data_IF_716138553031
#
_entry.id   IF_716138553031
#
_cell.length_a   1.000
_cell.length_b   1.000
_cell.length_c   1.000
_cell.angle_alpha   90.00
_cell.angle_beta   90.00
_cell.angle_gamma   90.00
#
_symmetry.space_group_name_H-M   'P 1'
#
loop_
_entity.id
_entity.type
_entity.pdbx_description
1 polymer ?
#
# COMPACT_ATOMS: atom_id res chain seq x y z
N UNK A 1 19.34 -16.87 5.95
CA UNK A 1 19.82 -15.46 5.48
C UNK A 1 20.24 -15.18 4.09
N UNK A 2 19.59 -14.83 3.27
CA UNK A 2 19.62 -14.66 1.86
C UNK A 2 19.95 -12.89 2.26
N UNK A 3 21.14 -13.00 1.87
CA UNK A 3 21.65 -11.72 1.42
C UNK A 3 20.74 -10.97 0.42
N UNK A 4 19.93 -10.21 0.36
CA UNK A 4 19.38 -9.40 -1.21
C UNK A 4 20.22 -8.67 -1.73
N UNK A 5 20.86 -9.58 -2.95
CA UNK A 5 22.05 -8.92 -3.76
C UNK A 5 21.82 -7.77 -4.26
N UNK A 6 23.28 -7.04 -4.53
CA UNK A 6 23.33 -5.80 -4.83
C UNK A 6 22.32 -5.13 -5.68
N UNK A 7 21.80 -4.23 -5.19
CA UNK A 7 20.61 -3.41 -5.95
C UNK A 7 20.79 -2.89 -7.42
N UNK A 8 20.07 -3.58 -8.34
CA UNK A 8 20.02 -3.30 -9.49
C UNK A 8 20.22 -1.55 -9.92
N UNK A 9 21.08 -1.12 -10.44
CA UNK A 9 21.08 0.14 -10.50
C UNK A 9 19.89 1.09 -10.37
N UNK A 10 19.97 2.09 -9.60
CA UNK A 10 18.85 3.21 -9.40
C UNK A 10 18.68 3.76 -10.91
N UNK A 11 17.97 3.65 -11.08
CA UNK A 11 17.21 4.19 -12.70
C UNK A 11 17.60 5.67 -12.77
N UNK A 12 17.61 6.27 -13.36
CA UNK A 12 18.08 7.68 -13.76
C UNK A 12 16.47 8.49 -13.36
N UNK A 13 16.37 9.48 -12.63
CA UNK A 13 14.74 10.49 -12.49
C UNK A 13 14.36 10.45 -13.60
N UNK A 14 12.97 9.94 -13.81
CA UNK A 14 12.37 10.00 -15.05
C UNK A 14 11.99 12.08 -15.21
N UNK A 15 11.87 12.06 -13.78
CA UNK A 15 11.73 14.04 -13.87
C UNK A 15 12.63 14.70 -13.88
N UNK A 16 13.65 13.94 -14.02
CA UNK A 16 15.09 15.63 -14.08
C UNK A 16 14.90 15.94 -15.26
N UNK A 17 14.08 15.95 -16.16
CA UNK A 17 13.88 17.18 -17.23
C UNK A 17 12.55 17.53 -16.97
N UNK A 18 11.49 17.13 -16.22
CA UNK A 18 10.33 17.18 -16.27
C UNK A 18 9.05 18.70 -16.69
N UNK A 19 9.81 19.42 -16.60
CA UNK A 19 8.84 20.72 -17.52
C UNK A 19 9.46 20.66 -18.81
N UNK A 20 10.31 19.97 -19.39
CA UNK A 20 10.72 20.25 -20.76
C UNK A 20 10.01 18.79 -21.45
N UNK A 21 9.13 17.59 -20.60
CA UNK A 21 8.94 16.82 -21.60
C UNK A 21 6.80 17.10 -21.53
N UNK A 22 6.39 16.41 -22.89
CA UNK A 22 4.83 16.82 -22.83
C UNK A 22 4.24 16.42 -22.28
N UNK A 23 3.20 16.51 -22.35
CA UNK A 23 1.99 15.91 -21.41
C UNK A 23 1.86 14.32 -21.95
N UNK A 24 2.17 13.85 -22.73
CA UNK A 24 2.09 12.19 -23.19
C UNK A 24 3.58 10.99 -22.12
N UNK A 25 4.17 12.23 -22.46
CA UNK A 25 5.48 11.51 -21.85
C UNK A 25 5.09 11.72 -20.19
N UNK A 26 4.70 12.80 -19.76
CA UNK A 26 4.28 12.71 -18.03
C UNK A 26 3.17 11.43 -17.59
N UNK A 27 2.50 11.30 -18.37
CA UNK A 27 1.43 10.58 -18.19
C UNK A 27 2.15 9.29 -18.56
N UNK A 28 2.88 9.09 -19.94
CA UNK A 28 3.44 7.81 -19.44
C UNK A 28 4.48 6.96 -18.63
N UNK A 29 5.00 8.35 -17.90
CA UNK A 29 5.73 7.81 -16.94
C UNK A 29 4.78 7.65 -15.90
N UNK A 30 3.55 7.36 -15.36
CA UNK A 30 2.92 6.72 -14.23
C UNK A 30 2.05 6.21 -14.82
N UNK A 31 1.82 5.29 -16.44
CA UNK A 31 0.19 4.72 -16.56
C UNK A 31 1.48 3.28 -16.30
N UNK A 32 0.91 2.61 -15.66
CA UNK A 32 1.29 1.37 -14.81
C UNK A 32 0.57 0.89 -16.14
N UNK A 33 -0.75 0.77 -16.12
CA UNK A 33 -1.08 -0.34 -17.24
C UNK A 33 -0.87 -0.60 -18.57
N UNK A 34 -0.43 0.54 -19.38
CA UNK A 34 0.50 0.74 -20.35
C UNK A 34 1.57 -0.37 -20.17
N UNK A 35 2.53 -0.10 -19.45
CA UNK A 35 3.62 -0.59 -19.14
C UNK A 35 3.32 -2.00 -18.76
N UNK A 36 2.99 -2.86 -18.35
CA UNK A 36 2.31 -4.11 -18.05
C UNK A 36 1.36 -4.55 -18.70
N UNK A 37 2.15 -5.07 -20.11
CA UNK A 37 1.40 -5.99 -20.94
C UNK A 37 0.19 -6.60 -20.65
N UNK A 38 -0.08 -7.42 -19.84
CA UNK A 38 -0.97 -8.21 -18.84
C UNK A 38 -1.72 -7.86 -18.09
N UNK A 39 -1.05 -6.49 -17.95
CA UNK A 39 -2.17 -6.24 -16.46
C UNK A 39 -3.98 -6.06 -16.67
N UNK A 40 -4.64 -6.32 -17.64
CA UNK A 40 -6.09 -6.44 -17.52
C UNK A 40 -6.05 -8.15 -17.22
N UNK A 41 -5.24 -8.88 -17.31
CA UNK A 41 -5.45 -10.68 -17.12
C UNK A 41 -5.06 -10.81 -15.26
N UNK A 42 -4.26 -9.74 -15.00
CA UNK A 42 -3.74 -10.07 -13.75
C UNK A 42 -4.74 -9.01 -12.78
N UNK A 43 -5.35 -7.91 -13.44
CA UNK A 43 -6.28 -7.72 -12.74
C UNK A 43 -7.78 -8.33 -12.42
N UNK A 44 -8.22 -9.11 -13.85
CA UNK A 44 -9.34 -10.05 -13.88
C UNK A 44 -9.33 -11.45 -13.26
N UNK A 45 -7.51 -11.73 -12.60
CA UNK A 45 -7.79 -12.81 -11.81
C UNK A 45 -7.81 -12.73 -10.40
N UNK A 46 -7.50 -11.18 -10.06
CA UNK A 46 -7.23 -11.00 -8.57
C UNK A 46 -8.62 -10.27 -8.39
N UNK A 47 -10.11 -9.78 -9.30
CA UNK A 47 -10.80 -9.55 -8.78
C UNK A 47 -11.33 -11.19 -8.59
N UNK A 48 -11.52 -11.86 -9.48
CA UNK A 48 -12.39 -13.05 -9.46
C UNK A 48 -11.99 -14.14 -8.28
N UNK A 49 -10.42 -13.96 -8.20
CA UNK A 49 -9.92 -14.46 -6.63
C UNK A 49 -10.88 -14.14 -5.54
N UNK A 50 -10.12 -12.71 -5.20
CA UNK A 50 -11.06 -11.80 -4.33
C UNK A 50 -12.42 -12.42 -4.27
N UNK A 51 -13.37 -12.70 -5.03
CA UNK A 51 -14.67 -12.71 -5.13
C UNK A 51 -14.51 -13.92 -4.68
N UNK A 52 -14.30 -14.76 -4.57
CA UNK A 52 -14.30 -16.59 -4.22
C UNK A 52 -13.59 -16.71 -3.04
N UNK A 53 -12.67 -15.92 -2.68
CA UNK A 53 -12.52 -15.51 -0.87
C UNK A 53 -13.28 -15.00 0.11
N UNK A 54 -13.86 -14.01 -0.66
CA UNK A 54 -14.56 -13.23 0.34
C UNK A 54 -15.98 -14.14 0.31
N UNK A 55 -16.39 -15.16 -0.66
CA UNK A 55 -17.43 -15.99 -0.66
C UNK A 55 -17.36 -17.11 0.21
N UNK A 56 -15.93 -17.91 0.54
CA UNK A 56 -15.71 -18.89 1.44
C UNK A 56 -15.36 -18.67 2.72
N UNK A 57 -14.13 -17.50 2.90
CA UNK A 57 -13.36 -17.39 4.23
C UNK A 57 -14.61 -16.86 5.28
N UNK A 58 -14.62 -17.20 6.55
CA UNK A 58 -15.37 -16.58 7.52
C UNK A 58 -14.50 -15.17 7.72
N UNK A 59 -15.67 -14.57 7.95
CA UNK A 59 -15.21 -12.69 7.98
C UNK A 59 -16.46 -12.13 7.90
N UNK A 60 -16.06 -10.77 8.81
CA UNK A 60 -17.01 -9.43 8.94
C UNK A 60 -16.72 -8.60 7.37
N UNK A 61 -17.93 -8.70 6.80
CA UNK A 61 -18.00 -8.01 5.53
C UNK A 61 -18.64 -6.47 5.82
N UNK A 62 -18.25 -5.33 5.01
CA UNK A 62 -18.89 -4.18 4.83
C UNK A 62 -19.14 -3.62 6.36
N UNK A 63 -18.67 -3.39 7.47
CA UNK A 63 -18.66 -2.94 8.52
C UNK A 63 -18.15 -1.43 8.42
N UNK A 64 -19.29 -0.59 8.57
CA UNK A 64 -19.12 0.59 8.76
C UNK A 64 -18.15 1.30 9.95
N UNK A 65 -16.80 2.53 9.20
CA UNK A 65 -16.34 3.13 10.14
C UNK A 65 -16.22 3.91 10.03
N UNK A 66 -17.33 4.78 8.57
CA UNK A 66 -17.59 6.02 9.08
C UNK A 66 -18.78 6.14 7.72
N UNK A 67 -19.69 7.51 7.71
CA UNK A 67 -20.76 7.79 7.43
C UNK A 67 -20.83 7.66 5.36
N UNK A 68 -19.51 7.48 5.20
CA UNK A 68 -20.06 7.36 3.51
C UNK A 68 -19.83 5.96 3.06
N UNK A 69 -20.20 5.72 1.75
CA UNK A 69 -20.67 4.64 1.53
C UNK A 69 -19.44 3.71 1.07
N UNK A 70 -18.13 4.56 1.18
CA UNK A 70 -17.31 3.36 0.81
C UNK A 70 -16.20 3.55 2.28
N UNK A 71 -16.64 4.38 3.22
CA UNK A 71 -15.82 4.07 4.74
C UNK A 71 -16.95 2.92 5.42
N UNK A 72 -15.57 1.63 4.58
CA UNK A 72 -16.64 0.50 5.55
C UNK A 72 -15.26 -0.48 5.24
N UNK A 73 -15.17 -1.14 6.23
CA UNK A 73 -13.93 -2.29 6.47
C UNK A 73 -14.52 -3.59 6.21
N UNK A 74 -13.94 -4.58 5.68
CA UNK A 74 -13.63 -6.18 5.73
C UNK A 74 -12.76 -6.58 6.72
N UNK A 75 -13.50 -7.75 7.70
CA UNK A 75 -12.38 -8.13 8.86
C UNK A 75 -12.19 -9.70 8.57
N UNK A 76 -10.93 -10.09 8.25
CA UNK A 76 -10.95 -11.59 8.38
C UNK A 76 -10.17 -12.00 9.56
N UNK A 77 -10.56 -12.48 10.88
CA UNK A 77 -9.92 -12.73 12.29
C UNK A 77 -9.12 -14.15 12.14
N UNK A 78 -8.17 -13.88 12.50
CA UNK A 78 -7.26 -15.09 13.37
C UNK A 78 -8.21 -16.19 13.95
N UNK A 79 -7.95 -16.97 14.18
CA UNK A 79 -8.18 -18.11 15.15
C UNK A 79 -8.20 -17.67 16.67
N UNK A 80 -6.94 -16.82 17.28
CA UNK A 80 -5.97 -16.03 17.90
C UNK A 80 -6.76 -14.75 17.99
N UNK A 81 -7.09 -14.20 18.40
CA UNK A 81 -7.62 -12.66 18.58
C UNK A 81 -6.38 -11.69 18.52
N UNK A 82 -5.66 -12.02 19.69
CA UNK A 82 -4.17 -11.35 20.38
C UNK A 82 -3.19 -11.35 18.82
N UNK A 83 -3.22 -12.45 17.70
CA UNK A 83 -2.51 -12.45 16.61
C UNK A 83 -2.84 -11.14 15.84
N UNK A 84 -1.15 -10.81 15.47
CA UNK A 84 -1.10 -9.64 14.58
C UNK A 84 -2.08 -9.60 13.45
N UNK A 85 -2.16 -8.17 13.23
CA UNK A 85 -3.10 -7.75 12.33
C UNK A 85 -2.27 -7.17 10.38
N UNK A 86 -2.38 -7.76 9.69
CA UNK A 86 -2.33 -6.92 8.41
C UNK A 86 -3.55 -5.88 7.97
N UNK A 87 -3.65 -4.79 8.28
CA UNK A 87 -4.43 -3.87 7.50
C UNK A 87 -4.00 -3.34 6.31
N UNK A 88 -4.92 -3.76 5.36
CA UNK A 88 -4.28 -3.34 3.85
C UNK A 88 -4.87 -2.15 3.57
N UNK A 89 -3.93 -1.28 2.65
CA UNK A 89 -4.76 -0.17 1.87
C UNK A 89 -4.41 -0.45 0.71
N UNK A 90 -5.68 0.00 -0.43
CA UNK A 90 -5.40 -0.57 -2.00
C UNK A 90 -4.81 0.41 -2.80
N UNK A 91 -4.47 0.09 -3.93
CA UNK A 91 -3.98 1.14 -5.30
C UNK A 91 -4.97 1.69 -6.13
N UNK A 92 -4.75 2.17 -6.46
CA UNK A 92 -5.76 2.94 -7.88
C UNK A 92 -5.24 4.36 -7.97
N UNK A 93 -4.74 4.53 -7.39
CA UNK A 93 -4.26 6.26 -7.74
C UNK A 93 -5.27 7.58 -6.85
N UNK A 94 -5.84 7.17 -5.89
CA UNK A 94 -7.02 7.03 -4.94
C UNK A 94 -8.24 7.61 -5.66
N UNK A 95 -8.54 7.36 -7.14
CA UNK A 95 -9.38 7.19 -8.15
C UNK A 95 -10.08 6.24 -8.60
N UNK A 96 -9.81 5.22 -8.23
CA UNK A 96 -10.59 3.53 -8.67
C UNK A 96 -10.14 2.76 -7.70
N UNK A 97 -10.59 1.73 -7.33
CA UNK A 97 -11.02 0.12 -7.27
C UNK A 97 -11.37 0.56 -6.09
N UNK A 98 -11.44 -1.09 -5.09
CA UNK A 98 -12.44 -0.62 -3.69
C UNK A 98 -11.75 -1.52 -2.90
N UNK A 99 -12.18 -1.71 -2.02
CA UNK A 99 -11.19 -2.89 -0.44
C UNK A 99 -11.88 -4.79 -1.06
N UNK A 100 -12.68 -4.69 -1.63
CA UNK A 100 -13.42 -6.07 -1.89
C UNK A 100 -12.81 -6.85 -3.09
N UNK A 101 -11.95 -6.07 -3.95
CA UNK A 101 -11.02 -6.67 -4.72
C UNK A 101 -9.85 -7.13 -5.25
N UNK A 102 -9.31 -7.20 -3.57
CA UNK A 102 -8.28 -7.44 -3.34
C UNK A 102 -8.01 -8.42 -2.01
N UNK A 103 -9.32 -8.94 -1.89
CA UNK A 103 -9.57 -10.29 -0.57
C UNK A 103 -8.72 -11.00 -1.05
N UNK A 104 -8.37 -11.24 -1.91
CA UNK A 104 -7.47 -12.17 -2.08
C UNK A 104 -6.11 -12.22 -1.77
N UNK A 105 -5.61 -10.94 -1.06
CA UNK A 105 -4.42 -10.74 -0.64
C UNK A 105 -4.32 -11.85 0.78
N UNK A 106 -5.76 -11.91 1.58
CA UNK A 106 -5.95 -12.62 2.81
C UNK A 106 -5.21 -13.95 2.67
N UNK A 107 -5.27 -14.86 1.80
CA UNK A 107 -4.64 -15.99 1.78
C UNK A 107 -3.21 -15.64 2.33
N UNK A 108 -2.30 -15.16 2.05
CA UNK A 108 -0.60 -15.22 2.52
C UNK A 108 -1.02 -15.13 3.97
N UNK A 109 -1.24 -13.76 4.15
CA UNK A 109 -0.70 -13.41 5.72
C UNK A 109 -1.90 -14.08 6.78
N UNK A 110 -3.20 -15.38 6.16
CA UNK A 110 -3.73 -15.60 7.17
C UNK A 110 -2.95 -16.86 7.13
N UNK A 111 -3.10 -17.54 6.82
CA UNK A 111 -1.80 -18.97 6.12
C UNK A 111 -0.75 -18.93 7.51
N UNK A 112 -0.33 -17.91 7.83
CA UNK A 112 0.25 -17.62 9.25
C UNK A 112 -0.57 -17.06 10.61
N UNK A 113 -1.59 -17.73 10.60
CA UNK A 113 -2.29 -17.37 11.68
C UNK A 113 -2.89 -15.95 11.98
N UNK A 114 -2.34 -14.98 11.38
CA UNK A 114 -2.77 -13.47 11.44
C UNK A 114 -4.29 -13.12 11.25
N UNK A 115 -4.54 -12.24 11.71
CA UNK A 115 -5.84 -11.32 11.10
C UNK A 115 -5.44 -10.76 9.68
N UNK A 116 -6.93 -10.67 9.02
CA UNK A 116 -6.80 -9.35 8.04
C UNK A 116 -7.52 -8.31 8.02
N UNK A 117 -7.39 -7.10 8.02
CA UNK A 117 -8.21 -6.18 7.83
C UNK A 117 -8.05 -5.01 6.58
N UNK A 118 -9.21 -4.86 5.47
CA UNK A 118 -9.07 -4.29 4.26
C UNK A 118 -10.00 -3.24 4.53
N UNK A 119 -9.48 -1.69 5.17
CA UNK A 119 -10.72 -0.66 4.94
C UNK A 119 -10.69 -0.34 3.34
N UNK A 120 -12.37 0.47 2.92
CA UNK A 120 -12.19 0.90 1.57
C UNK A 120 -12.25 2.38 2.18
N UNK A 121 -11.62 3.34 1.21
CA UNK A 121 -11.85 5.18 1.68
C UNK A 121 -12.86 5.32 0.10
N UNK A 122 -13.02 6.72 0.03
CA UNK A 122 -13.95 7.46 -0.68
C UNK A 122 -12.72 7.56 -2.04
N UNK A 123 -13.17 8.04 -3.21
CA UNK A 123 -12.02 8.32 -4.02
C UNK A 123 -12.41 9.99 -4.90
N UNK A 124 -11.40 10.05 -5.49
CA UNK A 124 -10.99 11.54 -6.41
C UNK A 124 -11.94 10.99 -7.57
N UNK A 125 -12.71 12.00 -8.15
CA UNK A 125 -13.19 13.33 -7.68
C UNK A 125 -14.19 13.53 -6.28
N UNK A 126 -15.13 12.65 -6.09
CA UNK A 126 -15.95 12.52 -4.80
C UNK A 126 -15.70 12.89 -2.99
N UNK A 127 -14.03 12.96 -3.75
CA UNK A 127 -13.36 13.52 -2.22
C UNK A 127 -12.23 13.87 -2.94
N UNK A 128 -11.39 14.73 -1.84
CA UNK A 128 -10.00 15.18 -1.93
C UNK A 128 -9.39 14.44 -1.53
N UNK A 129 -7.86 14.25 -1.98
CA UNK A 129 -6.88 13.63 -1.02
C UNK A 129 -6.90 13.71 0.16
N UNK A 130 -7.07 15.15 0.73
CA UNK A 130 -7.35 15.26 2.69
C UNK A 130 -7.86 14.46 3.01
N UNK A 131 -9.49 14.49 2.72
CA UNK A 131 -10.14 13.72 2.92
C UNK A 131 -10.07 12.25 2.93
N UNK A 132 -9.56 11.55 2.38
CA UNK A 132 -9.20 10.13 1.76
C UNK A 132 -8.11 9.77 2.83
N UNK A 133 -6.96 10.98 2.96
CA UNK A 133 -6.15 10.68 4.26
C UNK A 133 -6.61 10.65 5.51
N UNK A 134 -7.71 11.30 6.04
CA UNK A 134 -8.24 11.31 7.00
C UNK A 134 -9.16 10.40 7.46
N UNK A 135 -9.69 9.39 6.19
CA UNK A 135 -10.62 8.59 6.54
C UNK A 135 -9.60 7.23 6.52
N UNK A 136 -8.20 7.13 6.20
CA UNK A 136 -7.36 6.01 6.37
C UNK A 136 -7.00 6.06 8.24
N UNK A 137 -7.00 7.11 8.85
CA UNK A 137 -6.88 7.64 10.24
C UNK A 137 -7.86 7.59 10.89
N UNK A 138 -9.45 7.82 10.37
CA UNK A 138 -10.78 7.54 10.83
C UNK A 138 -10.80 5.27 10.91
N UNK A 139 -10.77 5.00 9.97
CA UNK A 139 -10.21 3.43 9.92
C UNK A 139 -9.21 2.83 10.91
N UNK A 140 -8.48 3.46 11.18
CA UNK A 140 -7.68 2.69 12.47
C UNK A 140 -7.76 3.18 14.00
N UNK A 141 -8.76 4.16 13.77
CA UNK A 141 -9.61 4.40 15.09
C UNK A 141 -10.26 3.78 15.23
N UNK A 142 -11.24 3.57 14.43
CA UNK A 142 -12.55 2.66 14.83
C UNK A 142 -11.58 1.18 14.90
N UNK A 143 -11.28 0.65 14.66
CA UNK A 143 -10.09 -0.39 14.53
C UNK A 143 -9.44 -0.35 16.13
N UNK A 144 -8.97 0.35 16.43
CA UNK A 144 -8.68 0.54 17.78
C UNK A 144 -9.56 0.16 18.77
N UNK A 145 -11.10 1.00 18.69
CA UNK A 145 -11.96 0.71 19.62
C UNK A 145 -13.00 -0.19 18.94
N UNK A 146 -12.77 -1.02 17.66
CA UNK A 146 -14.12 -2.02 17.90
C UNK A 146 -13.30 -3.11 17.15
N UNK A 147 -11.83 -3.15 17.16
CA UNK A 147 -11.41 -5.06 16.28
C UNK A 147 -11.73 -5.71 17.20
N UNK A 148 -11.26 -5.55 18.52
CA UNK A 148 -11.20 -6.47 20.00
C UNK A 148 -12.87 -7.39 19.46
N UNK A 149 -14.04 -6.82 19.53
CA UNK A 149 -15.63 -7.41 19.08
C UNK A 149 -15.51 -7.91 18.01
N UNK A 150 -14.72 -7.95 16.96
CA UNK A 150 -14.64 -8.91 16.16
C UNK A 150 -13.44 -9.75 15.56
N UNK A 151 -12.94 -10.00 17.51
CA UNK A 151 -11.54 -10.62 17.00
C UNK A 151 -10.43 -10.39 16.61
N UNK A 152 -9.85 -8.84 16.44
CA UNK A 152 -8.94 -8.30 15.79
C UNK A 152 -8.12 -7.13 16.64
N UNK A 153 -7.26 -7.61 17.72
CA UNK A 153 -7.01 -7.15 19.30
C UNK A 153 -5.02 -7.12 19.15
N UNK A 154 -4.76 -7.68 18.23
CA UNK A 154 -3.42 -7.97 17.97
C UNK A 154 -2.64 -6.55 17.49
N UNK A 155 -1.39 -6.50 17.77
CA UNK A 155 -0.73 -5.36 16.91
C UNK A 155 -0.85 -5.53 15.29
N UNK A 156 -1.08 -4.04 14.72
CA UNK A 156 -1.08 -3.61 13.57
C UNK A 156 -0.24 -3.39 12.35
N UNK A 157 0.32 -4.57 12.01
CA UNK A 157 0.95 -3.79 10.44
C UNK A 157 0.37 -3.30 9.56
N UNK A 158 0.63 -1.70 8.96
CA UNK A 158 -0.21 -1.49 8.34
C UNK A 158 0.40 -1.45 6.71
N UNK A 159 0.19 -2.03 5.88
CA UNK A 159 0.32 -2.59 4.61
C UNK A 159 -0.69 -1.54 3.59
N UNK A 160 -0.02 -1.04 2.22
CA UNK A 160 -0.52 -0.73 1.15
C UNK A 160 0.31 -0.96 0.02
N UNK A 161 -0.39 -1.08 -1.46
CA UNK A 161 -0.14 -1.24 -2.54
C UNK A 161 0.18 -0.09 -3.54
N UNK A 162 1.11 0.76 -4.40
CA UNK A 162 0.71 1.88 -5.18
C UNK A 162 0.19 2.87 -3.90
N UNK A 163 -0.67 3.62 -4.78
CA UNK A 163 -1.89 4.72 -4.04
C UNK A 163 -1.77 4.49 -2.25
N UNK A 164 -2.14 2.75 -1.79
CA UNK A 164 -1.75 2.67 -0.76
C UNK A 164 -0.85 2.82 -0.06
N UNK A 165 0.28 2.50 -0.62
CA UNK A 165 1.81 2.53 -0.13
C UNK A 165 1.84 4.20 0.24
N UNK A 166 1.43 5.13 -0.18
CA UNK A 166 1.65 6.45 0.02
C UNK A 166 0.56 6.30 1.60
N UNK A 167 -0.65 6.10 1.24
CA UNK A 167 -1.57 6.17 2.50
C UNK A 167 -0.67 5.51 3.60
N UNK A 168 -0.20 4.71 3.58
CA UNK A 168 0.43 4.14 4.70
C UNK A 168 1.59 4.41 5.32
N UNK A 169 2.51 5.81 4.61
CA UNK A 169 3.53 6.17 4.97
C UNK A 169 2.63 7.82 5.51
N UNK A 170 1.41 8.00 5.22
CA UNK A 170 1.10 9.03 5.92
C UNK A 170 0.26 8.93 7.23
N UNK A 171 -0.20 7.80 7.40
CA UNK A 171 -0.85 7.15 8.72
C UNK A 171 -0.17 6.31 9.78
N UNK A 172 1.17 6.06 8.79
CA UNK A 172 2.45 5.46 10.10
C UNK A 172 2.50 5.73 11.17
N UNK A 173 2.32 7.14 11.59
CA UNK A 173 2.47 7.59 13.26
C UNK A 173 1.58 7.28 13.61
N UNK A 174 0.11 6.74 13.23
CA UNK A 174 -1.19 6.82 13.99
C UNK A 174 -0.90 5.31 14.85
N UNK A 175 -1.51 6.05 16.36
CA UNK A 175 -0.78 4.79 17.15
C UNK A 175 -1.28 3.32 17.47
N UNK A 176 -2.48 3.41 16.71
CA UNK A 176 -2.80 1.83 16.31
C UNK A 176 -1.89 1.22 15.31
N UNK A 177 -1.16 1.52 14.54
CA UNK A 177 0.03 1.27 13.91
C UNK A 177 1.09 0.66 14.66
N UNK A 178 1.57 -0.36 14.87
CA UNK A 178 2.89 -1.12 15.22
C UNK A 178 3.95 -0.88 14.05
N UNK A 179 4.33 -0.99 12.79
CA UNK A 179 4.91 -0.96 11.89
C UNK A 179 3.98 -0.95 10.19
N UNK A 180 5.12 -0.45 9.58
CA UNK A 180 4.90 -0.32 7.98
C UNK A 180 5.34 -1.36 6.65
N UNK A 181 4.16 -1.79 5.95
CA UNK A 181 5.22 -2.35 4.60
C UNK A 181 4.57 -1.90 3.82
N UNK A 182 5.31 -0.64 2.91
CA UNK A 182 4.86 0.08 1.88
C UNK A 182 5.22 -0.72 0.39
N UNK A 183 4.09 -1.09 -0.47
CA UNK A 183 4.49 -1.48 -1.57
C UNK A 183 4.18 -0.69 -2.66
N UNK A 184 5.48 -0.61 -3.66
CA UNK A 184 5.37 0.10 -5.24
C UNK A 184 4.51 1.68 -5.38
N UNK A 185 5.15 2.12 -3.80
CA UNK A 185 4.39 3.93 -3.50
C UNK A 185 4.72 5.06 -4.35
N UNK A 186 3.82 5.82 -4.23
CA UNK A 186 4.39 7.05 -4.90
C UNK A 186 5.08 8.32 -3.60
N UNK A 187 5.69 8.57 -3.65
CA UNK A 187 5.73 9.69 -2.30
C UNK A 187 5.82 11.20 -2.74
N UNK A 188 6.30 11.50 -3.56
CA UNK A 188 5.96 12.86 -3.95
C UNK A 188 4.94 13.06 -4.84
N UNK A 189 3.73 14.03 -5.37
CA UNK A 189 2.61 14.18 -5.55
C UNK A 189 2.95 15.05 -6.60
N UNK A 190 3.96 16.19 -6.68
CA UNK A 190 4.06 17.38 -7.63
C UNK A 190 4.34 16.89 -9.23
N UNK A 191 5.04 15.57 -9.37
CA UNK A 191 5.00 15.16 -11.07
C UNK A 191 3.85 14.73 -10.99
N UNK A 192 3.00 13.92 -10.02
CA UNK A 192 1.59 13.44 -9.99
C UNK A 192 0.38 14.48 -10.28
N UNK A 193 0.56 15.46 -10.37
CA UNK A 193 -0.60 16.44 -10.52
C UNK A 193 0.02 17.38 -11.69
N UNK A 194 0.84 16.99 -12.18
CA UNK A 194 1.15 17.08 -13.91
C UNK A 194 0.64 16.41 -14.72
N UNK A 195 0.11 15.37 -14.47
CA UNK A 195 -0.42 14.45 -15.25
C UNK A 195 -1.78 14.28 -15.18
N UNK A 196 -2.27 13.11 -16.41
CA UNK A 196 -3.62 13.74 -16.73
C UNK A 196 -4.45 13.08 -15.38
N UNK A 197 -3.91 12.05 -14.43
CA UNK A 197 -4.49 11.90 -13.27
C UNK A 197 -5.17 12.71 -12.41
N UNK A 198 -4.36 13.98 -12.70
CA UNK A 198 -4.67 15.38 -11.54
C UNK A 198 -5.85 16.09 -12.47
N UNK A 199 -6.52 15.13 -13.63
CA UNK A 199 -8.23 16.06 -14.14
C UNK A 199 -9.14 15.03 -12.44
N UNK A 200 -8.96 14.27 -12.05
CA UNK A 200 -9.87 13.80 -10.72
C UNK A 200 -9.21 14.15 -9.43
N UNK A 201 -7.86 14.08 -9.77
CA UNK A 201 -7.57 14.21 -8.12
C UNK A 201 -7.69 15.79 -7.67
N UNK A 202 -7.37 17.10 -8.35
CA UNK A 202 -7.18 18.46 -8.48
C UNK A 202 -6.95 18.67 -7.12
N UNK A 203 -5.52 18.24 -7.59
CA UNK A 203 -4.28 18.62 -6.18
C UNK A 203 -4.42 20.24 -6.20
N UNK A 204 -4.18 20.48 -5.07
CA UNK A 204 -4.21 21.75 -4.53
C UNK A 204 -1.98 22.21 -4.54
N UNK A 205 -1.67 23.13 -4.01
CA UNK A 205 -0.56 23.27 -3.33
C UNK A 205 -0.11 22.84 -1.99
N UNK A 206 -1.06 23.34 -1.86
CA UNK A 206 -1.34 22.86 -0.04
C UNK A 206 -1.13 21.41 0.19
N UNK A 207 -2.00 20.71 -0.91
CA UNK A 207 -2.14 18.80 -0.59
C UNK A 207 -0.53 18.58 -1.28
N UNK A 208 -0.33 18.82 -2.27
CA UNK A 208 0.99 18.60 -2.83
C UNK A 208 1.73 18.48 -1.44
N UNK A 209 2.15 20.11 -0.84
CA UNK A 209 3.20 20.20 0.29
C UNK A 209 2.67 19.04 1.52
N UNK A 210 1.73 19.04 1.87
CA UNK A 210 1.15 18.49 2.83
C UNK A 210 0.78 16.65 2.77
N UNK A 211 0.57 16.21 1.76
CA UNK A 211 0.41 15.03 1.43
C UNK A 211 1.82 14.24 0.40
N UNK A 212 2.78 14.85 0.30
CA UNK A 212 3.89 14.34 0.21
C UNK A 212 4.80 13.68 1.07
N UNK A 213 4.71 12.11 1.33
CA UNK A 213 5.42 11.91 2.02
C UNK A 213 6.89 12.37 1.97
N UNK A 214 7.75 12.79 0.76
CA UNK A 214 9.20 13.05 1.19
C UNK A 214 9.24 14.84 1.47
N UNK A 215 7.84 15.43 1.24
CA UNK A 215 8.20 16.64 1.86
C UNK A 215 7.65 17.04 3.56
N UNK A 216 7.59 15.74 4.39
CA UNK A 216 7.27 16.10 5.56
C UNK A 216 8.65 15.19 6.65
N UNK A 217 7.92 15.41 7.40
CA UNK A 217 9.36 15.15 8.40
C UNK A 217 9.00 13.47 8.58
N UNK A 218 10.28 12.74 8.78
CA UNK A 218 10.45 11.62 8.81
C UNK A 218 10.17 11.05 9.83
N UNK A 219 8.94 10.25 10.08
CA UNK A 219 7.97 9.52 11.04
C UNK A 219 9.44 7.99 11.34
N UNK A 220 9.39 8.02 12.89
CA UNK A 220 10.57 7.00 13.55
C UNK A 220 9.74 5.81 13.55
N UNK A 221 9.02 5.44 12.61
CA UNK A 221 8.60 3.77 13.16
C UNK A 221 8.95 3.19 12.42
N UNK A 222 8.97 1.33 12.43
CA UNK A 222 10.05 0.76 11.15
C UNK A 222 8.88 0.82 10.06
N UNK A 223 9.33 1.19 8.99
CA UNK A 223 8.57 1.00 7.83
C UNK A 223 9.40 0.34 6.61
N UNK A 224 9.27 -0.95 6.22
CA UNK A 224 10.19 -1.43 5.11
C UNK A 224 9.35 -1.21 4.17
N UNK A 225 9.86 -0.89 2.65
CA UNK A 225 9.23 -0.57 1.44
C UNK A 225 10.14 -1.28 0.32
N UNK A 226 8.71 -1.91 -0.36
CA UNK A 226 8.89 -3.12 -0.84
C UNK A 226 8.97 -2.68 -2.91
N UNK A 227 8.99 -2.85 -3.43
CA UNK A 227 9.12 -2.73 -5.44
C UNK A 227 8.95 -3.39 -5.95
N UNK A 228 8.81 -3.84 -6.88
CA UNK A 228 8.78 -4.62 -8.21
C UNK A 228 10.00 -3.76 -9.07
N UNK A 229 10.67 -4.84 -9.47
CA UNK A 229 12.25 -4.30 -9.88
C UNK A 229 12.29 -4.34 -11.64
N UNK A 230 10.80 -4.73 -12.23
CA UNK A 230 10.43 -4.53 -13.48
C UNK A 230 9.25 -3.71 -13.81
N UNK A 231 9.37 -2.77 -12.49
CA UNK A 231 8.34 -1.57 -12.70
C UNK A 231 8.77 -0.28 -13.67
N UNK A 232 7.55 0.51 -13.96
CA UNK A 232 8.29 1.96 -14.03
C UNK A 232 9.46 2.44 -13.48
N UNK A 233 10.38 3.21 -14.35
CA UNK A 233 11.20 3.96 -13.71
C UNK A 233 10.91 5.48 -12.46
N UNK A 234 9.89 5.74 -12.52
CA UNK A 234 9.35 6.51 -11.49
C UNK A 234 8.94 6.29 -10.43
N UNK A 235 8.72 4.76 -10.44
CA UNK A 235 8.06 4.35 -8.78
C UNK A 235 9.35 3.41 -8.50
N UNK A 236 9.72 3.12 -9.09
CA UNK A 236 11.57 2.69 -8.73
C UNK A 236 12.19 3.47 -7.75
N UNK A 237 11.97 4.65 -8.41
CA UNK A 237 12.68 6.00 -7.96
C UNK A 237 12.19 6.29 -6.75
N UNK A 238 11.24 6.78 -6.50
CA UNK A 238 10.19 7.15 -5.56
C UNK A 238 10.73 5.70 -4.85
N UNK A 239 10.39 4.82 -4.85
CA UNK A 239 10.47 3.77 -3.15
C UNK A 239 12.04 4.00 -2.71
N UNK A 240 13.11 3.69 -3.83
CA UNK A 240 14.47 4.26 -3.58
C UNK A 240 14.77 5.54 -2.73
N UNK A 241 14.31 6.91 -3.45
CA UNK A 241 14.24 7.94 -3.03
C UNK A 241 14.17 8.19 -1.46
N UNK A 242 12.20 7.72 -1.10
CA UNK A 242 11.81 7.95 -0.13
C UNK A 242 12.46 6.81 1.09
N UNK A 243 13.15 6.21 1.03
CA UNK A 243 13.55 4.85 1.28
C UNK A 243 15.37 5.91 2.05
N UNK A 244 16.13 6.32 0.99
CA UNK A 244 17.27 7.17 1.43
C UNK A 244 16.57 7.85 2.28
N UNK A 245 15.81 9.46 2.01
CA UNK A 245 15.60 10.53 3.03
C UNK A 245 15.13 9.97 4.44
N UNK A 246 14.67 8.20 4.75
CA UNK A 246 14.34 7.75 5.75
C UNK A 246 15.68 7.29 6.62
N UNK A 247 16.72 6.89 5.49
CA UNK A 247 18.06 6.33 6.62
C UNK A 247 18.83 7.80 6.63
N UNK A 248 18.60 8.68 5.94
CA UNK A 248 19.34 10.23 6.16
C UNK A 248 18.93 10.64 7.43
N UNK A 249 17.95 10.47 8.05
CA UNK A 249 16.98 10.82 9.11
C UNK A 249 17.06 9.51 10.52
N UNK A 250 17.98 8.56 9.60
CA UNK A 250 18.41 7.38 11.04
C UNK A 250 16.64 6.24 11.37
N UNK A 251 15.77 6.43 10.11
CA UNK A 251 14.84 6.38 10.87
C UNK A 251 14.90 4.70 10.58
N UNK A 252 13.99 3.67 11.50
CA UNK A 252 14.42 1.75 10.87
C UNK A 252 13.73 1.34 9.92
N UNK A 253 13.52 0.60 9.04
CA UNK A 253 13.42 -0.11 7.85
C UNK A 253 14.14 -0.81 6.79
N UNK A 254 14.12 -0.88 6.33
CA UNK A 254 14.81 -1.68 4.84
C UNK A 254 13.68 -1.39 3.47
N UNK A 255 14.85 -1.69 2.70
CA UNK A 255 14.22 -1.92 1.24
C UNK A 255 14.47 -3.09 0.64
N UNK A 256 13.11 -3.08 -0.48
CA UNK A 256 13.43 -5.07 -0.92
C UNK A 256 13.08 -4.47 -2.77
N UNK A 257 13.80 -5.03 -3.32
CA UNK A 257 13.52 -5.11 -4.67
C UNK A 257 12.99 -6.13 -4.81
N UNK A 258 11.93 -6.75 -5.21
CA UNK A 258 10.88 -7.96 -5.69
C UNK A 258 11.82 -8.55 -7.35
N UNK A 259 12.53 -9.32 -7.66
CA UNK A 259 12.71 -9.66 -8.27
C UNK A 259 11.81 -9.93 -9.41
N UNK A 260 11.83 -9.84 -10.64
CA UNK A 260 11.08 -10.47 -11.91
C UNK A 260 9.28 -9.75 -11.63
N UNK A 261 9.23 -9.12 -10.57
CA UNK A 261 7.96 -8.38 -10.19
C UNK A 261 7.79 -6.99 -11.17
N UNK A 262 6.66 -6.96 -11.81
CA UNK A 262 6.14 -5.48 -12.00
C UNK A 262 4.64 -5.18 -11.55
N UNK A 263 4.38 -3.66 -11.06
CA UNK A 263 3.70 -3.03 -10.58
C UNK A 263 2.37 -4.26 -10.09
N UNK A 264 1.94 -5.03 -10.93
CA UNK A 264 0.70 -5.75 -10.40
C UNK A 264 1.01 -6.86 -9.94
N UNK A 265 2.23 -7.96 -10.49
CA UNK A 265 2.37 -8.90 -10.53
C UNK A 265 3.23 -8.92 -9.17
N UNK A 266 3.19 -8.49 -8.36
CA UNK A 266 3.95 -8.20 -7.03
C UNK A 266 3.39 -8.44 -5.46
N UNK A 267 1.50 -8.27 -6.53
CA UNK A 267 0.70 -8.58 -5.14
C UNK A 267 0.53 -10.24 -5.17
N UNK A 268 1.07 -10.89 -5.88
CA UNK A 268 1.07 -12.14 -5.94
C UNK A 268 2.49 -12.64 -4.59
N UNK A 269 3.21 -12.10 -4.69
CA UNK A 269 4.15 -12.20 -3.50
C UNK A 269 3.51 -12.08 -2.25
N UNK A 270 2.88 -11.23 -1.87
CA UNK A 270 1.97 -10.81 -0.83
C UNK A 270 0.28 -12.01 -0.60
N UNK A 271 0.14 -12.67 -1.36
CA UNK A 271 -0.84 -13.95 -1.97
C UNK A 271 -0.81 -15.05 -1.61
N UNK A 272 0.73 -15.03 -2.11
CA UNK A 272 1.44 -16.64 -1.29
C UNK A 272 1.75 -16.69 -0.15
N UNK A 273 1.15 -17.80 0.26
CA UNK A 273 2.20 -17.98 2.12
C UNK A 273 3.46 -18.25 2.12
N UNK A 274 4.25 -18.56 0.82
CA UNK A 274 5.65 -18.09 0.89
C UNK A 274 6.13 -17.20 0.23
N UNK A 275 5.06 -15.98 -0.36
CA UNK A 275 5.95 -15.16 -0.87
C UNK A 275 6.74 -14.22 -0.48
N UNK A 276 7.56 -13.52 -0.92
CA UNK A 276 8.60 -12.57 0.08
C UNK A 276 8.14 -11.99 0.87
N UNK A 277 6.80 -10.94 0.48
CA UNK A 277 6.12 -9.93 0.76
C UNK A 277 5.46 -10.26 2.38
N UNK A 278 4.84 -11.50 2.00
CA UNK A 278 4.40 -12.30 3.36
C UNK A 278 5.70 -12.54 4.59
N UNK A 279 6.62 -12.80 4.24
CA UNK A 279 7.80 -12.97 5.18
C UNK A 279 8.36 -11.67 5.65
N UNK A 280 8.35 -10.74 4.73
CA UNK A 280 8.48 -9.30 5.19
C UNK A 280 7.92 -8.77 6.41
N UNK A 281 6.59 -8.97 5.92
CA UNK A 281 5.32 -7.72 7.05
C UNK A 281 5.43 -8.70 8.35
N UNK A 282 5.89 -10.01 8.26
CA UNK A 282 5.91 -10.89 9.63
C UNK A 282 7.36 -10.76 10.21
N UNK A 283 7.97 -10.36 9.86
CA UNK A 283 9.18 -9.97 10.07
C UNK A 283 8.78 -8.45 11.33
N UNK A 284 8.21 -7.53 10.76
CA UNK A 284 7.73 -6.30 11.50
C UNK A 284 7.64 -6.25 12.33
N UNK A 285 6.80 -7.62 12.91
CA UNK A 285 6.18 -7.88 14.88
C UNK A 285 6.91 -8.73 15.13
N UNK A 286 8.57 -9.25 14.85
CA UNK A 286 8.92 -9.51 15.37
C UNK A 286 8.46 -11.54 15.95
N UNK A 287 7.94 -11.72 14.60
CA UNK A 287 7.66 -13.19 14.32
C UNK A 287 8.52 -13.75 13.83
N UNK A 288 9.91 -14.33 14.39
CA UNK A 288 10.75 -15.37 13.56
C UNK A 288 10.29 -16.31 13.31
N UNK A 289 10.28 -17.22 12.48
CA UNK A 289 9.47 -18.40 12.06
C UNK A 289 10.39 -19.76 13.11
N UNK A 290 9.11 -20.11 13.78
CA UNK A 290 9.25 -21.06 14.58
C UNK A 290 8.76 -22.28 14.09
N UNK A 291 10.09 -23.41 13.24
CA UNK A 291 9.89 -24.67 12.65
C UNK A 291 10.38 -24.65 11.64
#
# INVERSE_FOLDING_TARGET
MTSISATKARPLDPRSNWAALSQAERDAAYDNNAAVKDSAALIAERNEASKALRASRRSFLDVAYGNRERTKIDLYPAADSAAPCLVFLHGGYWQRNSRDVFAMLVEGIAAHGWSVAIPGYSLAPEASLTEIVSEISQALDWLAKNGASYGVSGPVVLSGWSAGAHLVAMALDHPRVAAGLAISGVYDLAPIRDTGLNNALKLTDQEVEKLSPLHLPVVHKRLDIAYGAAELPALVFDSIHFHEARVAANAPGSIYAIEGANHFSILGDLRRPDGALVDIARKLVGQSNNG
#
